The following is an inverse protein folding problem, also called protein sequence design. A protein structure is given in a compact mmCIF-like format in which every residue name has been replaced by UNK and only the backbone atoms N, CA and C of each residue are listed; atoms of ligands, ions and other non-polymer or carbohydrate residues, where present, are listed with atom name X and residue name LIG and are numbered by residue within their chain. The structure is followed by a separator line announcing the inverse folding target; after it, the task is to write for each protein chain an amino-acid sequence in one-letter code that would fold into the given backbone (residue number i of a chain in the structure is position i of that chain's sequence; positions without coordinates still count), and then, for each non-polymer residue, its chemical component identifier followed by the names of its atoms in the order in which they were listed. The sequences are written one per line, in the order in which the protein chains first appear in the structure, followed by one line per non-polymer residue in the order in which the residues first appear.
data_IF_271077126878
#
_entry.id   IF_271077126878
#
_cell.length_a   1.000
_cell.length_b   1.000
_cell.length_c   1.000
_cell.angle_alpha   90.00
_cell.angle_beta   90.00
_cell.angle_gamma   90.00
#
_symmetry.space_group_name_H-M   'P 1'
#
loop_
_entity.id
_entity.type
_entity.pdbx_description
1 polymer ?
#
# COMPACT_ATOMS: atom_id res chain seq x y z
N UNK A 1 1.72 37.77 -77.93
CA UNK A 1 0.06 37.68 -77.96
C UNK A 1 -0.23 36.59 -77.36
N UNK A 2 -1.77 36.41 -76.88
CA UNK A 2 -1.96 35.93 -75.78
C UNK A 2 -3.08 34.93 -77.24
N UNK A 3 -3.96 34.14 -76.83
CA UNK A 3 -4.18 33.52 -75.35
C UNK A 3 -4.52 31.81 -75.47
N UNK A 4 -5.14 31.51 -74.72
CA UNK A 4 -6.82 30.33 -74.27
C UNK A 4 -6.16 29.13 -74.26
N UNK A 5 -6.98 28.51 -73.78
CA UNK A 5 -7.84 28.65 -72.43
C UNK A 5 -8.29 27.03 -71.86
N UNK A 6 -8.98 26.39 -70.62
CA UNK A 6 -9.60 25.48 -70.29
C UNK A 6 -9.35 23.99 -70.42
N UNK A 7 -9.21 23.54 -69.09
CA UNK A 7 -10.37 22.88 -68.88
C UNK A 7 -9.87 21.99 -67.06
N UNK A 8 -11.25 21.40 -66.25
CA UNK A 8 -11.51 20.91 -65.42
C UNK A 8 -10.72 20.57 -64.35
N UNK A 9 -10.88 20.41 -63.05
CA UNK A 9 -11.97 19.36 -62.35
C UNK A 9 -10.89 18.29 -62.04
N UNK A 10 -10.48 17.75 -61.07
CA UNK A 10 -11.59 16.98 -60.06
C UNK A 10 -10.91 17.08 -58.86
N UNK A 11 -11.92 16.96 -57.95
CA UNK A 11 -11.80 16.86 -56.63
C UNK A 11 -11.14 15.44 -55.96
N UNK A 12 -10.70 15.45 -54.66
CA UNK A 12 -10.54 13.88 -53.99
C UNK A 12 -10.86 14.24 -52.73
N UNK A 13 -11.16 14.88 -51.24
CA UNK A 13 -11.20 14.65 -50.46
C UNK A 13 -10.98 13.44 -49.73
N UNK A 14 -9.70 12.82 -49.41
CA UNK A 14 -9.52 11.75 -48.50
C UNK A 14 -9.68 12.37 -46.98
N UNK A 15 -10.84 12.15 -46.56
CA UNK A 15 -11.14 11.97 -44.84
C UNK A 15 -10.72 10.88 -44.20
N UNK A 16 -9.83 10.92 -44.09
CA UNK A 16 -8.86 10.40 -42.70
C UNK A 16 -9.88 10.15 -41.74
N UNK A 17 -10.19 9.19 -41.46
CA UNK A 17 -10.43 9.15 -39.67
C UNK A 17 -9.63 8.45 -39.17
N UNK A 18 -8.79 9.29 -38.21
CA UNK A 18 -7.61 9.01 -37.54
C UNK A 18 -8.18 8.68 -35.81
N UNK A 19 -8.42 7.22 -35.41
CA UNK A 19 -8.43 6.98 -34.11
C UNK A 19 -7.48 7.30 -33.76
N UNK A 20 -7.25 8.17 -33.05
CA UNK A 20 -6.66 8.55 -32.19
C UNK A 20 -6.27 7.46 -30.76
N UNK A 21 -6.22 6.46 -30.80
CA UNK A 21 -5.48 5.95 -29.38
C UNK A 21 -4.79 6.26 -28.92
N UNK A 22 -5.55 7.12 -27.59
CA UNK A 22 -5.03 8.03 -26.38
C UNK A 22 -4.29 7.22 -25.75
N UNK A 23 -2.50 6.87 -25.79
CA UNK A 23 -1.84 6.39 -25.15
C UNK A 23 -1.15 7.17 -23.97
N UNK A 24 -2.19 6.88 -22.80
CA UNK A 24 -2.10 8.05 -21.80
C UNK A 24 -0.30 7.60 -21.36
N UNK A 25 0.75 8.92 -21.43
CA UNK A 25 1.23 8.72 -20.85
C UNK A 25 2.06 8.15 -19.53
N UNK A 26 2.36 6.86 -19.27
CA UNK A 26 2.51 6.57 -17.88
C UNK A 26 3.82 7.77 -17.46
N UNK A 27 3.50 8.73 -16.69
CA UNK A 27 5.03 9.43 -15.93
C UNK A 27 5.26 8.73 -15.10
N UNK A 28 6.00 8.01 -15.25
CA UNK A 28 7.36 7.33 -14.26
C UNK A 28 8.28 8.75 -13.85
N UNK A 29 7.50 9.21 -12.51
CA UNK A 29 8.01 10.55 -11.80
C UNK A 29 9.62 9.82 -11.22
N UNK A 30 10.51 10.22 -12.32
CA UNK A 30 11.85 9.88 -11.49
C UNK A 30 12.28 10.93 -10.00
N UNK A 31 12.37 10.48 -9.61
CA UNK A 31 13.12 11.39 -8.19
C UNK A 31 13.83 12.37 -8.73
N UNK A 32 14.15 13.68 -8.76
CA UNK A 32 15.26 14.29 -9.65
C UNK A 32 16.58 13.78 -7.82
N UNK A 33 17.75 14.12 -8.55
CA UNK A 33 19.08 13.48 -7.77
C UNK A 33 18.94 14.86 -6.00
N UNK A 34 18.00 15.87 -6.61
CA UNK A 34 18.28 16.90 -5.32
C UNK A 34 16.85 16.64 -4.47
N UNK A 35 16.11 16.17 -4.71
CA UNK A 35 14.79 15.10 -3.95
C UNK A 35 15.29 14.24 -3.04
N UNK A 36 15.98 12.93 -4.12
CA UNK A 36 16.58 11.79 -3.37
C UNK A 36 17.80 12.29 -2.12
N UNK A 37 18.87 13.72 -2.87
CA UNK A 37 19.73 13.90 -1.61
C UNK A 37 19.30 14.76 -0.01
N UNK A 38 17.92 15.62 -0.22
CA UNK A 38 17.45 15.99 0.60
C UNK A 38 16.62 14.87 1.27
N UNK A 39 15.82 13.58 0.82
CA UNK A 39 15.18 12.40 1.39
C UNK A 39 16.40 11.74 2.85
N UNK A 40 17.68 11.45 2.01
CA UNK A 40 18.96 10.87 2.57
C UNK A 40 19.42 11.21 3.62
N UNK A 41 19.30 12.97 3.46
CA UNK A 41 19.84 13.97 4.57
C UNK A 41 18.71 14.05 5.96
N UNK A 42 17.19 13.90 5.49
CA UNK A 42 16.79 13.67 5.97
C UNK A 42 16.51 12.81 7.51
N UNK A 43 17.02 11.62 6.10
CA UNK A 43 16.90 10.56 7.34
C UNK A 43 18.13 10.35 7.83
N UNK A 44 19.68 10.62 7.58
CA UNK A 44 20.20 10.86 8.50
C UNK A 44 20.55 11.36 9.67
N UNK A 45 19.90 12.56 9.51
CA UNK A 45 19.31 13.47 10.54
C UNK A 45 18.18 12.84 11.97
N UNK A 46 16.95 12.15 11.34
CA UNK A 46 16.35 11.44 12.00
C UNK A 46 16.76 10.27 12.78
N UNK A 47 18.37 9.55 12.32
CA UNK A 47 19.00 8.90 12.84
C UNK A 47 19.92 9.20 14.06
N UNK A 48 20.41 10.29 13.17
CA UNK A 48 21.11 11.37 14.63
C UNK A 48 20.41 11.60 15.65
N UNK A 49 19.01 12.38 15.75
CA UNK A 49 18.31 12.99 16.92
C UNK A 49 17.53 11.78 17.56
N UNK A 50 17.58 10.37 16.81
CA UNK A 50 16.78 9.22 17.46
C UNK A 50 17.31 8.91 18.79
N UNK A 51 16.19 9.19 20.31
CA UNK A 51 15.92 9.02 20.89
C UNK A 51 16.73 7.27 21.85
N UNK A 52 16.27 6.35 20.80
CA UNK A 52 16.80 5.03 21.11
C UNK A 52 17.27 4.39 20.08
N UNK A 53 19.17 4.28 20.33
CA UNK A 53 19.86 3.65 19.25
C UNK A 53 20.62 2.30 19.83
N UNK A 54 20.16 2.00 21.10
CA UNK A 54 20.64 0.30 21.30
C UNK A 54 19.57 -0.47 22.40
N UNK A 55 20.00 -1.22 22.61
CA UNK A 55 19.17 -2.13 23.40
C UNK A 55 19.17 -1.52 24.83
N UNK A 56 19.86 -0.78 25.26
CA UNK A 56 20.03 -0.40 26.83
C UNK A 56 19.05 1.02 26.57
N UNK A 57 19.54 1.38 25.40
CA UNK A 57 18.19 2.88 25.68
C UNK A 57 16.95 3.15 25.33
N UNK A 58 16.31 1.52 24.62
CA UNK A 58 15.14 1.12 24.71
C UNK A 58 14.81 0.67 26.38
N UNK A 59 15.69 0.22 27.04
CA UNK A 59 14.87 -0.37 28.72
C UNK A 59 14.67 0.72 29.06
N UNK A 60 16.07 2.04 29.05
CA UNK A 60 15.95 3.19 29.59
C UNK A 60 14.81 3.64 29.23
N UNK A 61 14.29 3.98 28.27
CA UNK A 61 13.27 4.60 27.41
C UNK A 61 12.05 3.95 28.32
N UNK A 62 11.85 2.66 28.25
CA UNK A 62 10.66 2.24 28.75
C UNK A 62 10.59 2.58 30.42
N UNK A 63 11.65 2.88 30.94
CA UNK A 63 11.83 3.16 32.20
C UNK A 63 11.67 3.96 32.69
N UNK A 64 11.91 5.24 32.31
CA UNK A 64 12.08 7.18 32.42
C UNK A 64 10.74 7.40 31.89
N UNK A 65 9.94 6.51 30.79
CA UNK A 65 8.71 7.57 30.08
C UNK A 65 8.17 7.16 30.52
N UNK A 66 6.79 8.05 30.88
CA UNK A 66 5.18 7.33 31.39
C UNK A 66 4.51 6.59 30.63
N UNK A 67 3.50 5.79 30.79
CA UNK A 67 2.84 5.09 29.59
C UNK A 67 2.07 6.19 28.81
N UNK A 68 1.29 7.40 29.55
CA UNK A 68 0.75 8.16 28.50
C UNK A 68 1.78 9.20 27.68
N UNK A 69 2.46 9.55 27.60
CA UNK A 69 3.54 9.95 27.36
C UNK A 69 4.38 8.82 26.22
N UNK A 70 4.15 7.56 26.36
CA UNK A 70 4.76 6.59 25.39
C UNK A 70 4.37 6.35 24.31
N UNK A 71 4.54 6.46 23.28
CA UNK A 71 4.11 6.29 22.21
C UNK A 71 4.46 4.50 21.47
N UNK A 72 4.73 3.80 22.42
CA UNK A 72 4.94 2.33 22.34
C UNK A 72 3.16 1.92 22.88
N UNK A 73 3.17 2.65 23.48
CA UNK A 73 1.47 2.01 24.51
C UNK A 73 0.05 2.79 23.75
N UNK A 74 1.00 2.90 22.05
CA UNK A 74 -0.32 2.87 21.23
C UNK A 74 -1.07 1.86 20.60
N UNK A 75 -0.20 0.34 20.74
CA UNK A 75 0.13 -0.93 20.76
C UNK A 75 -0.18 -1.11 21.65
N UNK A 76 -1.83 -2.08 21.44
CA UNK A 76 -1.80 -3.42 22.75
C UNK A 76 -0.97 -4.06 23.42
N UNK A 77 -0.98 -4.41 24.86
CA UNK A 77 0.22 -4.68 25.32
C UNK A 77 0.73 -6.30 24.80
N UNK A 78 -0.21 -7.06 24.18
CA UNK A 78 0.45 -7.99 23.88
C UNK A 78 1.55 -7.75 22.30
N UNK A 79 0.96 -6.49 21.29
CA UNK A 79 1.64 -6.44 20.34
C UNK A 79 3.09 -5.44 20.66
N UNK A 80 3.06 -4.79 21.87
CA UNK A 80 4.02 -3.99 21.86
C UNK A 80 4.80 -4.91 22.38
N UNK A 81 4.61 -6.20 23.29
CA UNK A 81 5.23 -6.81 23.41
C UNK A 81 6.17 -7.65 22.65
N UNK A 82 5.73 -8.16 21.50
CA UNK A 82 6.54 -8.98 20.31
C UNK A 82 6.45 -7.74 19.56
N UNK A 83 6.46 -6.16 19.49
CA UNK A 83 7.38 -5.36 18.55
C UNK A 83 8.59 -5.27 19.10
N UNK A 84 8.64 -5.06 20.43
CA UNK A 84 10.06 -4.68 21.32
C UNK A 84 10.74 -6.36 21.25
N UNK A 85 10.28 -7.26 21.50
CA UNK A 85 11.18 -8.47 21.57
C UNK A 85 11.82 -8.40 20.08
N UNK A 86 10.87 -7.98 19.09
CA UNK A 86 11.32 -8.58 17.57
C UNK A 86 12.45 -7.16 17.02
N UNK A 87 12.86 -5.94 18.08
CA UNK A 87 13.34 -5.34 17.39
C UNK A 87 14.93 -5.41 17.55
N UNK A 88 15.67 -5.38 16.75
CA UNK A 88 17.51 -5.32 16.26
C UNK A 88 18.05 -4.43 15.97
N UNK A 89 19.40 -4.17 16.46
CA UNK A 89 19.90 -3.11 16.29
C UNK A 89 21.81 -3.14 15.78
N UNK A 90 22.07 -2.65 15.41
CA UNK A 90 24.16 -2.50 15.41
C UNK A 90 24.13 -1.44 15.70
N UNK A 91 25.54 -1.08 15.39
CA UNK A 91 26.15 0.11 15.51
C UNK A 91 25.61 1.59 15.15
N UNK A 92 25.04 1.48 13.93
CA UNK A 92 23.84 2.85 13.30
C UNK A 92 22.89 2.81 13.80
N UNK A 93 22.22 1.62 14.76
CA UNK A 93 20.82 1.80 15.24
C UNK A 93 20.19 0.91 14.99
N UNK A 94 18.67 1.65 14.62
CA UNK A 94 17.60 -0.01 14.11
C UNK A 94 17.81 -0.63 13.50
N UNK A 95 17.98 -1.75 12.89
CA UNK A 95 17.75 -2.54 12.38
C UNK A 95 16.98 -3.58 11.28
N UNK A 96 15.71 -3.47 12.16
CA UNK A 96 15.01 -4.51 11.94
C UNK A 96 13.50 -4.28 13.52
N UNK A 97 12.62 -4.66 12.78
CA UNK A 97 11.74 -4.77 13.58
C UNK A 97 10.69 -6.18 12.70
N UNK A 98 9.35 -6.16 13.86
CA UNK A 98 7.87 -7.11 13.08
C UNK A 98 7.22 -5.94 12.65
N UNK A 99 6.51 -5.94 11.34
CA UNK A 99 5.92 -4.74 11.20
C UNK A 99 4.09 -5.07 11.09
N UNK A 100 3.84 -6.56 11.55
CA UNK A 100 2.82 -7.20 11.38
C UNK A 100 1.65 -6.27 12.55
N UNK A 101 2.20 -6.35 14.16
CA UNK A 101 1.32 -5.32 14.52
C UNK A 101 1.06 -4.35 14.31
N UNK A 102 2.46 -3.21 13.76
CA UNK A 102 2.00 -2.34 13.74
C UNK A 102 0.97 -1.90 11.98
N UNK A 103 1.23 -2.79 11.39
CA UNK A 103 0.29 -2.82 10.20
C UNK A 103 -1.69 -3.14 10.66
N UNK A 104 -1.58 -4.45 11.71
CA UNK A 104 -2.67 -4.34 11.94
C UNK A 104 -4.09 -3.37 13.16
N UNK A 105 -3.00 -2.95 13.74
CA UNK A 105 -3.27 -1.60 15.04
C UNK A 105 -3.23 -0.53 14.75
N UNK A 106 -2.59 -0.11 13.98
CA UNK A 106 -2.31 1.31 13.69
C UNK A 106 -2.76 2.16 12.47
N UNK A 107 -2.82 3.19 12.21
CA UNK A 107 -2.58 3.88 11.38
C UNK A 107 -1.03 4.76 10.84
N UNK A 108 -1.21 5.28 9.60
CA UNK A 108 0.22 5.71 8.94
C UNK A 108 1.05 6.80 9.85
N UNK A 109 0.34 7.53 11.16
CA UNK A 109 0.63 8.71 11.95
C UNK A 109 1.01 8.09 12.94
N UNK A 110 0.56 7.70 13.16
CA UNK A 110 0.99 6.03 14.22
C UNK A 110 1.64 5.67 14.28
N UNK A 111 2.24 4.86 13.24
CA UNK A 111 3.05 4.51 12.78
C UNK A 111 4.67 5.19 12.73
N UNK A 112 4.63 5.90 12.02
CA UNK A 112 5.46 7.49 12.16
C UNK A 112 5.89 7.60 13.46
N UNK A 113 4.72 8.10 14.38
CA UNK A 113 5.09 8.14 15.68
C UNK A 113 6.06 7.44 17.02
N UNK A 114 5.61 6.30 16.44
CA UNK A 114 6.34 5.20 16.85
C UNK A 114 7.92 4.65 16.34
N UNK A 115 7.91 4.81 14.96
CA UNK A 115 9.74 4.71 14.41
C UNK A 115 10.18 5.46 14.66
N UNK A 116 9.83 7.01 14.94
CA UNK A 116 10.69 8.51 15.21
C UNK A 116 11.05 8.24 16.08
N UNK A 117 10.84 7.26 17.25
CA UNK A 117 11.70 7.19 18.39
C UNK A 117 13.00 6.51 18.33
N UNK A 118 12.90 5.47 17.44
CA UNK A 118 14.21 4.93 16.38
C UNK A 118 14.99 5.69 15.15
N UNK A 119 14.29 6.71 14.85
CA UNK A 119 14.74 7.88 13.51
C UNK A 119 14.67 7.02 12.44
N UNK A 120 13.85 6.45 12.62
CA UNK A 120 12.87 5.57 11.07
C UNK A 120 11.63 5.70 10.41
N UNK A 121 11.48 7.38 11.37
CA UNK A 121 9.68 7.52 10.41
C UNK A 121 9.34 7.66 9.03
N UNK A 122 10.38 7.66 8.51
CA UNK A 122 9.78 7.65 6.77
C UNK A 122 9.48 6.08 6.89
N UNK A 123 9.62 5.06 7.32
CA UNK A 123 9.22 3.26 7.24
C UNK A 123 7.97 3.40 7.57
N UNK A 124 6.96 4.90 8.00
CA UNK A 124 5.55 4.88 8.37
C UNK A 124 4.65 4.39 6.88
N UNK A 125 5.16 4.75 5.60
CA UNK A 125 4.52 5.10 4.61
C UNK A 125 4.13 3.44 4.01
N UNK A 126 5.35 2.62 4.23
CA UNK A 126 5.46 1.82 3.79
C UNK A 126 5.16 0.28 4.01
N UNK A 127 5.07 0.52 5.81
CA UNK A 127 4.26 -0.16 6.25
C UNK A 127 2.73 -0.32 6.30
N UNK A 128 2.10 0.75 6.21
CA UNK A 128 1.13 0.96 5.56
C UNK A 128 0.19 0.74 4.60
N UNK A 129 1.21 0.81 3.84
CA UNK A 129 0.53 0.61 2.16
C UNK A 129 0.65 -0.77 2.31
N UNK A 130 1.90 -1.42 2.79
CA UNK A 130 1.36 -3.16 3.02
C UNK A 130 0.58 -3.65 4.13
N UNK A 131 -0.59 -2.58 4.43
CA UNK A 131 -1.70 -2.98 5.23
C UNK A 131 -2.29 -3.55 3.89
N UNK A 132 -2.28 -4.99 3.62
CA UNK A 132 -3.54 -5.43 2.84
C UNK A 132 -4.88 -5.16 3.22
N UNK A 133 -5.49 -4.33 2.38
CA UNK A 133 -6.93 -4.53 3.25
C UNK A 133 -7.59 -5.63 2.98
N UNK A 134 -8.20 -5.49 4.67
CA UNK A 134 -8.46 -6.88 5.03
C UNK A 134 -9.53 -7.39 3.66
N UNK A 135 -8.93 -8.05 3.09
CA UNK A 135 -9.59 -9.16 1.82
C UNK A 135 -11.34 -8.88 2.23
N UNK A 136 -12.05 -7.94 1.39
CA UNK A 136 -13.36 -8.19 1.72
C UNK A 136 -13.80 -9.74 1.25
N UNK A 137 -13.96 -10.16 2.64
CA UNK A 137 -14.25 -11.87 2.11
C UNK A 137 -14.98 -11.65 1.12
N UNK A 138 -15.60 -12.02 -0.13
CA UNK A 138 -16.38 -11.66 -0.88
C UNK A 138 -17.73 -12.08 0.01
N UNK A 139 -19.08 -10.64 0.21
CA UNK A 139 -19.30 -11.17 0.76
C UNK A 139 -20.47 -12.30 0.59
N UNK A 140 -20.78 -13.41 1.02
CA UNK A 140 -20.95 -14.55 0.55
C UNK A 140 -22.23 -14.49 0.13
N UNK A 141 -22.90 -13.73 -0.81
CA UNK A 141 -23.93 -13.71 -1.40
C UNK A 141 -24.49 -14.70 -1.92
N UNK A 142 -25.31 -15.60 -1.06
CA UNK A 142 -26.27 -16.58 -1.42
C UNK A 142 -25.54 -17.55 -1.97
N UNK A 143 -25.47 -18.96 -1.06
CA UNK A 143 -25.62 -19.99 -1.53
C UNK A 143 -24.86 -21.01 -2.30
N UNK A 144 -23.52 -21.39 -1.16
CA UNK A 144 -23.10 -22.62 -1.68
C UNK A 144 -22.75 -23.17 -0.20
N UNK A 145 -23.40 -24.13 -0.06
CA UNK A 145 -23.19 -25.18 1.23
C UNK A 145 -22.07 -26.12 0.30
N UNK A 146 -21.13 -26.84 1.36
CA UNK A 146 -20.08 -27.37 0.64
C UNK A 146 -20.53 -28.36 1.60
N UNK A 147 -21.56 -29.68 1.01
CA UNK A 147 -21.11 -31.15 2.02
C UNK A 147 -19.63 -31.14 1.43
N UNK A 148 -19.46 -31.68 2.57
CA UNK A 148 -17.73 -32.27 2.57
C UNK A 148 -18.12 -33.61 2.31
N UNK A 149 -18.64 -34.66 1.56
CA UNK A 149 -18.52 -35.87 1.31
C UNK A 149 -18.09 -36.57 0.55
N UNK A 150 -16.78 -37.41 1.32
CA UNK A 150 -15.60 -37.54 -0.59
C UNK A 150 -16.26 -38.58 -0.98
N UNK A 151 -17.21 -39.07 -1.23
CA UNK A 151 -17.41 -40.41 -2.20
C UNK A 151 -18.43 -40.34 -3.19
N UNK A 152 -19.15 -39.07 -3.36
CA UNK A 152 -19.83 -39.13 -4.61
C UNK A 152 -20.04 -37.91 -5.57
N UNK A 153 -20.15 -37.40 -6.34
CA UNK A 153 -20.25 -36.10 -7.53
C UNK A 153 -21.64 -36.51 -8.22
N UNK A 154 -22.45 -36.37 -7.40
CA UNK A 154 -23.58 -36.53 -8.17
C UNK A 154 -24.37 -35.09 -8.09
N UNK A 155 -24.20 -34.51 -9.13
CA UNK A 155 -25.30 -33.35 -9.79
C UNK A 155 -27.04 -33.41 -9.43
N UNK A 156 -27.40 -33.16 -8.82
CA UNK A 156 -28.70 -33.06 -8.25
C UNK A 156 -29.07 -31.67 -8.63
N UNK A 157 -29.94 -30.99 -9.42
CA UNK A 157 -30.32 -29.89 -9.30
C UNK A 157 -31.92 -30.07 -8.30
N UNK A 158 -31.75 -29.94 -6.93
CA UNK A 158 -33.08 -29.99 -5.58
C UNK A 158 -32.97 -28.71 -4.78
N UNK A 159 -33.92 -27.92 -4.62
CA UNK A 159 -33.65 -26.75 -3.90
C UNK A 159 -33.45 -27.34 -2.82
N UNK A 160 -32.42 -26.01 -1.88
CA UNK A 160 -32.66 -26.38 -0.56
C UNK A 160 -33.54 -25.80 0.11
N UNK A 161 -34.03 -26.22 0.65
CA UNK A 161 -35.64 -26.03 1.53
C UNK A 161 -35.11 -25.86 3.12
N UNK A 162 -35.62 -24.52 3.35
CA UNK A 162 -35.20 -24.02 4.34
C UNK A 162 -36.27 -24.05 5.50
N UNK A 163 -36.46 -25.00 6.55
CA UNK A 163 -37.38 -25.64 6.75
C UNK A 163 -38.07 -24.39 7.73
N UNK A 164 -38.88 -23.73 7.70
CA UNK A 164 -40.22 -23.42 8.67
C UNK A 164 -39.75 -22.84 10.25
N UNK A 165 -39.89 -21.20 9.63
CA UNK A 165 -39.63 -21.12 11.50
C UNK A 165 -40.64 -19.48 10.97
N UNK A 166 -41.55 -19.86 11.60
CA UNK A 166 -42.74 -18.59 11.63
C UNK A 166 -42.17 -17.46 12.22
N UNK A 167 -42.68 -16.29 11.38
CA UNK A 167 -42.86 -14.77 12.21
C UNK A 167 -43.84 -14.45 10.95
N UNK A 168 -45.14 -13.70 11.24
CA UNK A 168 -46.11 -13.24 10.36
C UNK A 168 -45.55 -12.18 11.02
N UNK A 169 -45.55 -11.36 9.54
CA UNK A 169 -46.39 -9.83 9.83
C UNK A 169 -45.75 -9.35 8.02
N UNK A 170 -46.89 -8.31 7.86
CA UNK A 170 -47.14 -8.00 6.10
C UNK A 170 -46.59 -6.53 6.20
N UNK A 171 -45.48 -6.12 5.07
CA UNK A 171 -45.30 -4.06 5.39
C UNK A 171 -44.45 -4.30 3.70
N UNK A 172 -45.81 -3.46 2.72
CA UNK A 172 -46.11 -3.82 2.09
C UNK A 172 -45.06 -2.34 2.20
N UNK A 173 -44.50 -1.86 0.27
CA UNK A 173 -43.15 -0.99 -0.25
C UNK A 173 -43.17 0.42 -0.18
N UNK A 174 -42.01 1.02 0.67
CA UNK A 174 -41.38 2.39 -0.66
C UNK A 174 -40.36 2.83 -1.08
N UNK A 175 -40.32 2.98 -2.33
CA UNK A 175 -39.21 3.06 -3.19
C UNK A 175 -38.67 4.19 -3.08
N UNK A 176 -37.58 4.22 -2.28
CA UNK A 176 -36.50 4.89 -2.06
C UNK A 176 -35.81 5.22 -3.89
N UNK A 177 -34.85 6.48 -3.93
CA UNK A 177 -34.99 7.15 -5.21
C UNK A 177 -33.75 6.98 -5.15
N UNK A 178 -32.43 6.20 -5.92
CA UNK A 178 -31.62 5.67 -5.87
C UNK A 178 -30.23 6.77 -6.54
N UNK A 179 -29.77 7.79 -5.19
CA UNK A 179 -29.14 9.15 -5.88
C UNK A 179 -27.59 8.08 -6.01
N UNK A 180 -27.22 8.52 -7.45
CA UNK A 180 -25.70 8.08 -7.70
C UNK A 180 -25.37 8.82 -6.80
N UNK A 181 -24.15 7.88 -6.03
CA UNK A 181 -22.77 8.55 -5.00
C UNK A 181 -21.63 9.03 -6.13
N UNK A 182 -21.27 9.86 -5.81
CA UNK A 182 -20.48 10.60 -6.14
C UNK A 182 -19.20 9.81 -6.26
N UNK A 183 -18.53 9.53 -7.44
CA UNK A 183 -16.91 8.44 -6.85
C UNK A 183 -15.92 9.69 -6.42
N UNK A 184 -15.78 9.15 -5.22
CA UNK A 184 -14.48 9.96 -4.70
C UNK A 184 -13.51 10.83 -5.51
N UNK A 185 -13.01 11.92 -6.21
CA UNK A 185 -11.65 11.49 -7.05
C UNK A 185 -10.29 10.73 -6.26
N UNK A 186 -9.39 10.34 -7.26
CA UNK A 186 -8.21 9.41 -6.77
C UNK A 186 -7.81 10.12 -5.48
N UNK A 187 -7.20 9.67 -4.62
CA UNK A 187 -6.33 10.80 -3.39
C UNK A 187 -5.10 11.37 -4.20
N UNK A 188 -4.88 12.44 -4.17
CA UNK A 188 -3.20 12.77 -4.62
C UNK A 188 -2.40 11.97 -3.78
N UNK A 189 -1.60 11.74 -4.69
CA UNK A 189 -0.17 11.54 -4.08
C UNK A 189 0.63 11.83 -2.59
N UNK A 190 0.09 11.17 -2.09
CA UNK A 190 0.63 11.49 -0.29
C UNK A 190 2.45 11.85 -0.04
N UNK A 191 2.79 13.48 -0.21
CA UNK A 191 3.90 13.82 0.59
C UNK A 191 4.64 12.93 1.04
N UNK A 192 5.87 11.97 1.38
CA UNK A 192 6.61 11.05 1.93
C UNK A 192 6.27 9.31 1.89
N UNK A 193 6.06 8.96 1.35
CA UNK A 193 5.89 7.78 0.81
C UNK A 193 7.40 7.22 0.50
N UNK A 194 8.16 6.15 0.90
CA UNK A 194 9.19 5.76 0.74
C UNK A 194 9.16 4.79 -0.82
N UNK A 195 8.71 5.71 -1.89
CA UNK A 195 8.80 4.93 -2.97
C UNK A 195 10.19 4.22 -3.16
N UNK A 196 10.33 3.22 -3.78
CA UNK A 196 11.00 2.61 -4.51
C UNK A 196 12.19 3.43 -5.12
N UNK A 197 13.39 4.35 -4.42
CA UNK A 197 13.90 4.90 -5.34
C UNK A 197 15.28 4.46 -6.05
N UNK A 198 15.20 4.48 -7.56
CA UNK A 198 15.67 3.98 -8.34
C UNK A 198 17.15 4.59 -8.44
N UNK A 199 18.24 4.11 -8.51
CA UNK A 199 20.00 4.41 -8.74
C UNK A 199 20.03 4.81 -10.09
N UNK A 200 20.82 5.35 -10.06
CA UNK A 200 21.57 5.48 -11.69
C UNK A 200 21.98 4.06 -12.32
N UNK A 201 22.66 3.58 -11.09
CA UNK A 201 23.41 2.24 -11.13
C UNK A 201 22.29 1.13 -12.27
N UNK A 202 21.02 1.19 -11.18
CA UNK A 202 20.30 0.14 -11.44
C UNK A 202 19.98 -0.31 -9.95
N UNK A 203 20.44 -0.15 -9.05
CA UNK A 203 19.99 -0.50 -7.42
C UNK A 203 18.83 0.12 -7.20
N UNK A 204 18.22 0.02 -6.23
CA UNK A 204 16.75 0.51 -5.49
C UNK A 204 16.93 0.71 -4.14
N UNK A 205 17.01 1.43 -3.34
CA UNK A 205 17.17 2.30 -2.32
C UNK A 205 15.74 1.78 -1.17
N UNK A 206 15.68 1.71 -0.20
CA UNK A 206 14.75 1.07 0.59
C UNK A 206 14.44 -0.25 -0.08
N UNK A 207 15.06 -1.18 -0.02
CA UNK A 207 15.05 -2.52 -0.74
C UNK A 207 16.24 -3.52 -0.20
N UNK A 208 15.56 -4.85 -0.16
CA UNK A 208 16.54 -5.65 -0.03
C UNK A 208 16.80 -6.63 -0.61
N UNK A 209 18.10 -7.51 -1.07
CA UNK A 209 17.72 -9.09 -1.61
C UNK A 209 17.06 -10.00 -0.97
N UNK A 210 15.96 -10.81 -1.89
CA UNK A 210 15.51 -12.06 -0.97
C UNK A 210 16.76 -13.08 -0.56
N UNK A 211 16.72 -13.93 -0.35
CA UNK A 211 18.05 -14.75 0.37
C UNK A 211 17.65 -15.51 -1.26
N UNK A 212 16.63 -15.76 -2.00
CA UNK A 212 16.38 -16.50 -3.27
C UNK A 212 17.43 -15.49 -4.49
N UNK A 213 17.96 -14.28 -4.11
CA UNK A 213 18.73 -13.62 -5.30
C UNK A 213 17.80 -12.88 -6.59
N UNK A 214 16.24 -13.57 -6.37
CA UNK A 214 15.66 -12.57 -7.79
C UNK A 214 14.98 -11.86 -7.18
N UNK A 215 14.43 -11.31 -6.30
CA UNK A 215 13.43 -10.26 -6.32
C UNK A 215 13.77 -9.24 -4.95
N UNK A 216 13.61 -7.78 -5.08
CA UNK A 216 13.97 -6.75 -4.14
C UNK A 216 12.79 -6.86 -2.79
N UNK A 217 12.71 -7.21 -1.70
CA UNK A 217 12.20 -6.75 -0.88
C UNK A 217 11.86 -5.19 0.08
N UNK A 218 11.11 -4.81 0.37
CA UNK A 218 10.99 -3.57 1.07
C UNK A 218 11.38 -3.47 2.34
N UNK A 219 13.13 -2.29 2.83
CA UNK A 219 13.69 -3.10 3.93
C UNK A 219 14.55 -1.46 3.89
N UNK A 220 13.83 -0.51 5.31
CA UNK A 220 14.36 0.42 5.49
C UNK A 220 16.06 0.67 5.37
N UNK A 221 16.52 1.82 4.58
CA UNK A 221 18.03 1.97 4.88
C UNK A 221 18.92 0.94 4.33
N UNK A 222 18.52 0.03 3.14
CA UNK A 222 19.10 -0.92 2.76
C UNK A 222 18.89 -0.50 1.10
N UNK A 223 20.23 -0.62 0.36
CA UNK A 223 20.16 -0.99 -1.16
C UNK A 223 19.85 -2.00 -1.51
N UNK A 224 19.20 -2.11 -2.70
CA UNK A 224 18.99 -3.73 -3.62
C UNK A 224 19.80 -3.64 -4.57
N UNK A 225 20.35 -4.48 -5.04
CA UNK A 225 21.32 -4.28 -6.25
C UNK A 225 20.40 -4.46 -7.26
N UNK A 226 20.95 -3.92 -8.82
CA UNK A 226 20.64 -4.42 -9.94
C UNK A 226 20.36 -5.71 -10.31
N UNK A 227 21.35 -6.57 -9.59
CA UNK A 227 21.91 -7.94 -9.64
C UNK A 227 21.43 -8.31 -7.92
N UNK A 228 20.75 -8.60 -7.59
CA UNK A 228 20.49 -9.93 -6.54
C UNK A 228 21.14 -10.70 -7.95
#
# INVERSE_FOLDING_TARGET
MKPQYLLAGWIAMALGISAAAYAHPTQQHSLTEAEKSALLARERLSQEVAPIKSRADLERYLHMVPPKSNALYLLSPNARERFIASVTFNAKGLTGFNTTDLQRELSEAQIAKILALFGSESSARIIAAQKRPAQARPRADKGFCFDADPERPQFSPGNCDPGDGIWDEPFHPHPEPKIPIPIPPSPDPVPGSIHPVPLPNGDIYHMECAVTGSTCSPHNNWICKAKC
#
